data_IF_676295287487
#
_entry.id   IF_676295287487
#
_cell.length_a   1.000
_cell.length_b   1.000
_cell.length_c   1.000
_cell.angle_alpha   90.00
_cell.angle_beta   90.00
_cell.angle_gamma   90.00
#
_symmetry.space_group_name_H-M   'P 1'
#
loop_
_entity.id
_entity.type
_entity.pdbx_description
1 polymer ?
#
# COMPACT_ATOMS: atom_id res chain seq x y z
N UNK A 1 23.81 24.34 -44.53
CA UNK A 1 23.73 23.74 -43.11
C UNK A 1 24.15 23.89 -42.11
N UNK A 2 22.61 24.66 -41.80
CA UNK A 2 22.62 25.02 -40.27
C UNK A 2 22.24 24.27 -39.63
N UNK A 3 23.57 23.86 -37.91
CA UNK A 3 23.30 22.96 -37.36
C UNK A 3 21.86 23.41 -36.19
N UNK A 4 21.07 23.37 -35.54
CA UNK A 4 20.22 23.58 -34.51
C UNK A 4 21.19 22.73 -33.50
N UNK A 5 21.64 24.15 -33.07
CA UNK A 5 21.86 24.03 -31.43
C UNK A 5 21.12 24.22 -30.74
N UNK A 6 19.80 23.37 -30.20
CA UNK A 6 19.03 23.66 -28.75
C UNK A 6 19.83 23.70 -28.21
N UNK A 7 20.36 24.99 -27.42
CA UNK A 7 20.24 24.98 -26.14
C UNK A 7 19.50 24.19 -25.02
N UNK A 8 19.47 23.11 -24.22
CA UNK A 8 19.12 22.73 -23.37
C UNK A 8 18.72 23.47 -22.62
N UNK A 9 17.33 23.93 -21.77
CA UNK A 9 16.86 24.85 -21.46
C UNK A 9 16.66 24.09 -19.85
N UNK A 10 17.39 24.30 -19.29
CA UNK A 10 17.62 23.46 -17.88
C UNK A 10 17.19 24.63 -16.98
N UNK A 11 16.02 24.44 -16.11
CA UNK A 11 15.52 24.94 -14.94
C UNK A 11 16.01 24.56 -13.53
N UNK A 12 16.62 25.19 -12.38
CA UNK A 12 16.63 24.95 -11.43
C UNK A 12 15.27 25.40 -10.39
N UNK A 13 14.60 24.23 -10.00
CA UNK A 13 13.34 24.25 -9.24
C UNK A 13 13.69 24.24 -7.54
N UNK A 14 14.94 24.07 -7.11
CA UNK A 14 14.98 23.64 -5.95
C UNK A 14 14.62 22.31 -5.31
N UNK A 15 14.62 22.44 -4.03
CA UNK A 15 13.89 21.39 -3.31
C UNK A 15 12.17 21.55 -3.96
N UNK A 16 11.78 20.46 -4.23
CA UNK A 16 10.50 20.05 -4.52
C UNK A 16 9.39 19.37 -3.28
N UNK A 17 8.51 19.89 -2.63
CA UNK A 17 7.12 19.43 -2.02
C UNK A 17 5.84 19.15 -2.79
N UNK A 18 5.50 17.90 -2.61
CA UNK A 18 3.89 17.35 -2.90
C UNK A 18 3.14 17.11 -1.92
N UNK A 19 2.27 17.25 -2.17
CA UNK A 19 0.68 16.43 -1.50
C UNK A 19 0.46 15.25 -2.34
N UNK A 20 0.12 14.27 -1.76
CA UNK A 20 -0.79 13.02 -2.28
C UNK A 20 -2.27 12.94 -1.93
N UNK A 21 -2.85 12.85 -2.86
CA UNK A 21 -4.32 12.37 -2.90
C UNK A 21 -5.32 11.44 -3.08
N UNK A 22 -5.96 10.90 -2.66
CA UNK A 22 -6.78 9.72 -3.31
C UNK A 22 -8.32 10.03 -3.39
N UNK A 23 -8.49 10.33 -4.11
CA UNK A 23 -10.66 11.12 -3.93
C UNK A 23 -10.87 11.77 -3.22
N UNK A 24 -9.48 13.28 -3.88
CA UNK A 24 -9.79 14.47 -2.91
C UNK A 24 -9.29 14.50 -1.91
N UNK A 25 -8.87 13.42 -1.46
CA UNK A 25 -8.50 13.42 0.32
C UNK A 25 -6.78 13.10 0.77
N UNK A 26 -6.38 14.17 1.40
CA UNK A 26 -4.85 13.99 1.23
C UNK A 26 -4.85 12.67 1.98
N UNK A 27 -3.38 11.76 1.77
CA UNK A 27 -3.58 10.52 2.05
C UNK A 27 -1.51 10.38 2.37
N UNK A 28 -0.64 11.52 2.18
CA UNK A 28 0.93 11.78 2.55
C UNK A 28 1.24 12.97 2.33
N UNK A 29 2.67 12.84 1.89
CA UNK A 29 3.76 14.22 1.11
C UNK A 29 4.44 13.10 0.79
N UNK A 30 5.13 13.74 -0.39
CA UNK A 30 6.41 13.50 -0.69
C UNK A 30 7.38 14.48 -0.92
N UNK A 31 8.95 14.51 -0.93
CA UNK A 31 9.48 15.60 -0.87
C UNK A 31 10.78 15.05 -1.96
N UNK A 32 11.18 16.17 -2.60
CA UNK A 32 12.63 15.75 -3.26
C UNK A 32 13.61 14.97 -2.51
N UNK A 33 14.76 13.93 -2.52
CA UNK A 33 15.53 13.59 -2.08
C UNK A 33 17.16 14.44 -2.10
N UNK A 34 16.80 15.38 -2.98
CA UNK A 34 18.29 16.62 -3.58
C UNK A 34 17.54 17.50 -3.54
N UNK A 35 17.88 18.86 -2.77
CA UNK A 35 17.35 20.11 -2.34
C UNK A 35 17.85 21.30 -3.71
N UNK A 36 18.21 20.53 -4.83
CA UNK A 36 18.34 21.19 -6.42
C UNK A 36 18.07 20.21 -7.10
N UNK A 37 16.93 20.28 -7.35
CA UNK A 37 16.14 19.51 -8.80
C UNK A 37 16.14 20.53 -9.77
N UNK A 38 17.03 20.12 -10.66
CA UNK A 38 17.22 20.75 -12.18
C UNK A 38 16.68 20.03 -13.35
N UNK A 39 15.80 20.58 -13.87
CA UNK A 39 14.78 19.83 -15.28
C UNK A 39 15.22 20.25 -16.28
N UNK A 40 15.63 19.35 -17.35
CA UNK A 40 15.63 19.68 -19.11
C UNK A 40 14.79 19.32 -19.55
N UNK A 41 14.34 20.01 -21.04
CA UNK A 41 13.71 19.69 -21.97
C UNK A 41 13.79 17.87 -22.17
N UNK A 42 12.63 17.35 -22.24
CA UNK A 42 12.67 16.44 -22.21
C UNK A 42 11.88 15.24 -20.89
N UNK A 43 11.92 13.98 -20.60
CA UNK A 43 11.79 13.04 -19.44
C UNK A 43 12.51 13.58 -18.77
N UNK A 44 12.36 13.53 -17.40
CA UNK A 44 13.42 13.82 -15.78
C UNK A 44 13.21 12.72 -15.00
N UNK A 45 13.81 12.07 -14.52
CA UNK A 45 13.64 11.36 -13.23
C UNK A 45 14.25 11.99 -11.95
N UNK A 46 13.27 12.12 -11.14
CA UNK A 46 13.06 13.23 -9.90
C UNK A 46 13.19 12.01 -8.65
N UNK A 47 13.56 11.24 -7.55
CA UNK A 47 13.99 10.79 -7.01
C UNK A 47 12.99 11.62 -5.53
N UNK A 48 12.01 10.64 -4.72
CA UNK A 48 11.33 11.37 -3.95
C UNK A 48 10.83 10.66 -2.93
N UNK A 49 10.97 10.96 -1.70
CA UNK A 49 10.76 10.13 -0.48
C UNK A 49 9.45 10.86 0.11
N UNK A 50 9.16 10.08 1.23
CA UNK A 50 7.81 10.94 1.94
C UNK A 50 7.20 9.50 3.03
N UNK A 51 6.20 10.56 3.49
CA UNK A 51 5.07 9.53 4.16
C UNK A 51 3.90 9.39 4.10
N UNK A 52 3.05 8.32 4.01
CA UNK A 52 2.11 8.38 4.30
C UNK A 52 0.99 8.47 5.81
N UNK A 53 0.28 10.09 5.48
CA UNK A 53 -0.55 10.00 7.04
C UNK A 53 -1.69 9.72 6.64
N UNK A 54 -2.53 10.26 7.39
CA UNK A 54 -3.83 10.45 7.49
C UNK A 54 -4.64 11.56 8.62
N UNK A 55 -4.60 13.25 8.30
CA UNK A 55 -5.09 14.15 8.95
C UNK A 55 -6.28 14.14 9.57
N UNK A 56 -7.46 13.24 8.78
CA UNK A 56 -8.78 13.17 8.99
C UNK A 56 -9.11 11.86 9.15
N UNK A 57 -10.01 11.85 9.06
CA UNK A 57 -11.08 10.55 9.58
C UNK A 57 -11.30 9.90 7.81
N UNK A 58 -12.00 11.05 6.74
CA UNK A 58 -11.97 10.29 5.95
C UNK A 58 -10.44 10.47 4.70
N UNK A 59 -9.41 11.09 4.86
CA UNK A 59 -7.84 10.87 4.62
C UNK A 59 -7.77 9.56 5.25
N UNK A 60 -8.17 9.08 5.95
CA UNK A 60 -7.59 7.38 7.27
C UNK A 60 -8.56 6.41 6.29
N UNK A 61 -9.70 6.75 6.02
CA UNK A 61 -10.42 6.18 5.29
C UNK A 61 -9.72 5.65 3.81
N UNK A 62 -9.27 6.67 3.37
CA UNK A 62 -8.99 7.30 1.91
C UNK A 62 -7.46 6.37 1.64
N UNK A 63 -6.36 6.41 2.70
CA UNK A 63 -5.44 5.46 2.86
C UNK A 63 -5.76 4.01 3.23
N UNK A 64 -6.09 4.17 3.87
CA UNK A 64 -6.65 2.45 3.90
C UNK A 64 -7.40 1.79 2.95
N UNK A 65 -8.13 2.28 2.09
CA UNK A 65 -8.44 2.18 0.89
C UNK A 65 -6.89 1.62 -0.06
N UNK A 66 -6.31 2.68 -0.43
CA UNK A 66 -5.22 2.96 -1.37
C UNK A 66 -4.30 1.28 -0.69
N UNK A 67 -4.09 1.14 1.09
CA UNK A 67 -3.09 0.21 1.59
C UNK A 67 -4.13 -0.92 0.92
N UNK A 68 -5.42 -1.05 1.09
CA UNK A 68 -6.33 -2.30 0.62
C UNK A 68 -6.09 -2.71 -0.54
N UNK A 69 -6.06 -2.29 -1.57
CA UNK A 69 -5.99 -2.22 -2.81
C UNK A 69 -4.66 -2.57 -3.24
N UNK A 70 -3.36 -2.18 -2.46
CA UNK A 70 -2.08 -2.19 -2.96
C UNK A 70 -2.21 -4.24 -2.57
N UNK A 71 -2.52 -4.50 -1.50
CA UNK A 71 -2.35 -5.59 -0.52
C UNK A 71 -3.43 -6.87 -1.20
N UNK A 72 -4.53 -5.69 -1.90
CA UNK A 72 -5.53 -7.22 -2.90
C UNK A 72 -5.55 -7.16 -4.02
N UNK A 73 -4.76 -6.73 -4.63
CA UNK A 73 -4.16 -6.98 -6.05
C UNK A 73 -4.90 -5.98 -6.87
N UNK A 74 -5.11 -4.59 -6.62
CA UNK A 74 -5.63 -3.23 -7.16
C UNK A 74 -4.54 -2.16 -7.29
N UNK A 75 -4.45 -1.45 -8.44
CA UNK A 75 -3.85 -0.53 -8.74
C UNK A 75 -4.66 0.67 -8.01
N UNK A 76 -4.00 1.74 -7.12
CA UNK A 76 -4.79 3.15 -6.80
C UNK A 76 -4.31 4.12 -7.72
N UNK A 77 -4.82 4.76 -8.27
CA UNK A 77 -4.67 6.02 -8.93
C UNK A 77 -4.70 7.28 -7.51
N UNK A 78 -3.56 7.28 -7.40
CA UNK A 78 -3.54 8.42 -6.78
C UNK A 78 -2.66 10.08 -7.21
N UNK A 79 -2.99 11.29 -7.01
CA UNK A 79 -2.86 12.69 -7.66
C UNK A 79 -2.04 13.22 -6.69
N UNK A 80 -0.69 13.76 -7.43
CA UNK A 80 0.12 14.55 -6.55
C UNK A 80 0.30 15.83 -6.80
N UNK A 81 -0.16 16.70 -5.90
CA UNK A 81 -0.42 18.12 -6.38
C UNK A 81 0.54 19.04 -5.47
N UNK A 82 0.81 20.09 -6.27
CA UNK A 82 1.85 20.92 -6.16
C UNK A 82 1.19 22.25 -5.29
N UNK A 83 1.32 22.44 -4.30
CA UNK A 83 0.51 23.36 -3.42
C UNK A 83 1.55 24.83 -3.67
N UNK A 84 1.03 25.72 -2.38
CA UNK A 84 1.98 27.31 -3.13
C UNK A 84 3.60 27.25 -2.42
N UNK A 85 3.71 26.22 -1.20
CA UNK A 85 5.08 25.70 -1.01
C UNK A 85 5.91 24.53 -1.19
N UNK A 86 5.39 24.25 -2.97
CA UNK A 86 5.96 23.19 -3.98
C UNK A 86 7.22 23.36 -4.46
N UNK A 87 7.90 23.98 -3.95
CA UNK A 87 9.21 24.60 -4.15
C UNK A 87 10.15 25.58 -3.64
N UNK A 88 11.34 25.61 -2.93
CA UNK A 88 12.26 26.17 -2.10
C UNK A 88 12.29 27.80 -2.95
N UNK A 89 12.04 27.62 -4.56
CA UNK A 89 11.62 28.90 -4.95
C UNK A 89 10.48 29.58 -5.25
N UNK A 90 10.69 30.57 -4.27
CA UNK A 90 8.86 31.66 -3.79
C UNK A 90 8.48 31.93 -5.73
N UNK A 91 9.57 32.50 -6.05
CA UNK A 91 8.95 33.26 -7.53
C UNK A 91 8.51 32.00 -8.08
N UNK A 92 9.08 30.54 -8.20
CA UNK A 92 8.98 29.31 -9.36
C UNK A 92 7.49 28.71 -8.39
N UNK A 93 7.51 28.79 -7.33
CA UNK A 93 6.23 28.29 -6.56
C UNK A 93 4.86 28.71 -6.72
N UNK A 94 4.35 30.06 -7.39
CA UNK A 94 3.20 30.41 -7.35
C UNK A 94 3.09 29.86 -9.17
N UNK A 95 4.39 29.64 -9.62
CA UNK A 95 4.32 28.96 -11.56
C UNK A 95 3.86 28.08 -11.15
N UNK A 96 3.84 26.94 -10.20
CA UNK A 96 3.82 24.94 -10.23
C UNK A 96 2.59 25.07 -9.36
N UNK A 97 1.51 25.76 -8.49
CA UNK A 97 0.63 25.84 -7.39
C UNK A 97 -0.28 25.35 -8.84
N UNK A 98 -0.84 24.06 -8.27
CA UNK A 98 -2.29 23.49 -9.19
C UNK A 98 -1.74 22.60 -10.50
N UNK A 99 -0.60 22.12 -10.50
CA UNK A 99 0.22 20.97 -11.28
C UNK A 99 0.10 20.02 -10.32
N UNK A 100 -0.80 18.66 -10.82
CA UNK A 100 -1.20 17.72 -10.73
C UNK A 100 -0.57 16.63 -11.77
N UNK A 101 -0.17 15.84 -10.50
CA UNK A 101 0.80 14.44 -11.81
C UNK A 101 -0.50 13.13 -11.26
N UNK A 102 -0.72 12.32 -12.17
CA UNK A 102 -1.16 11.17 -11.84
C UNK A 102 -0.37 10.41 -11.95
N UNK A 103 -0.02 9.29 -10.64
CA UNK A 103 0.39 8.59 -10.48
C UNK A 103 -0.26 7.07 -10.53
N UNK A 104 0.21 6.10 -10.81
CA UNK A 104 -0.63 4.80 -10.42
C UNK A 104 0.32 3.98 -9.51
N UNK A 105 -0.27 3.81 -8.31
CA UNK A 105 0.21 2.68 -7.34
C UNK A 105 0.07 1.23 -7.63
N UNK A 106 1.42 0.62 -8.11
CA UNK A 106 0.98 -0.68 -8.55
C UNK A 106 0.48 -1.31 -7.34
N UNK A 107 -0.17 -2.66 -7.68
CA UNK A 107 -0.35 -3.81 -6.69
C UNK A 107 0.46 -4.40 -6.22
N UNK A 108 0.69 -5.01 -4.99
CA UNK A 108 1.70 -5.72 -4.47
C UNK A 108 1.97 -7.21 -5.30
N UNK A 109 3.10 -6.81 -5.77
CA UNK A 109 3.41 -8.56 -6.88
C UNK A 109 3.78 -9.87 -6.67
N UNK A 110 3.40 -9.70 -4.82
CA UNK A 110 3.21 -11.14 -4.90
C UNK A 110 2.34 -11.36 -3.66
N UNK A 111 2.11 -12.67 -3.57
CA UNK A 111 0.79 -13.04 -2.09
C UNK A 111 0.98 -12.73 -1.49
N UNK A 112 0.18 -12.10 -0.77
CA UNK A 112 0.25 -11.71 0.90
C UNK A 112 0.53 -12.98 1.69
N UNK A 113 -0.58 -13.82 1.62
CA UNK A 113 -0.49 -15.30 1.94
C UNK A 113 0.29 -15.97 0.84
N UNK A 114 1.68 -16.40 1.37
CA UNK A 114 2.53 -17.18 0.24
C UNK A 114 2.03 -18.49 1.14
N UNK A 115 1.38 -19.12 1.72
CA UNK A 115 1.30 -20.64 2.63
C UNK A 115 0.93 -20.53 3.68
N UNK A 116 -0.15 -21.74 3.45
CA UNK A 116 -1.07 -22.22 5.05
C UNK A 116 -0.94 -23.44 5.46
N UNK A 117 -0.37 -23.61 6.38
CA UNK A 117 0.40 -25.22 6.31
C UNK A 117 -0.67 -25.75 7.94
N UNK A 118 -1.50 -26.93 7.54
CA UNK A 118 -2.00 -27.57 9.29
C UNK A 118 -1.12 -28.71 9.16
N UNK A 119 -0.34 -28.34 10.60
CA UNK A 119 0.65 -28.91 10.95
C UNK A 119 0.05 -30.27 11.78
N UNK A 120 -1.42 -29.71 12.15
CA UNK A 120 -2.05 -31.08 12.92
C UNK A 120 -3.66 -30.71 12.69
N UNK A 121 -4.22 -31.62 13.00
CA UNK A 121 -5.64 -31.05 12.97
C UNK A 121 -6.45 -32.41 13.64
N UNK A 122 -7.59 -32.24 14.71
CA UNK A 122 -8.19 -33.35 15.24
C UNK A 122 -9.96 -32.91 15.25
N UNK A 123 -10.50 -33.89 15.29
CA UNK A 123 -11.81 -33.61 14.96
C UNK A 123 -12.77 -34.40 15.83
N UNK A 124 -13.16 -34.40 16.59
CA UNK A 124 -13.90 -34.63 17.78
C UNK A 124 -15.37 -34.63 17.97
N UNK A 125 -16.39 -35.42 17.26
CA UNK A 125 -17.85 -35.78 17.08
C UNK A 125 -17.93 -35.68 19.12
N UNK A 126 -19.00 -34.72 19.03
CA UNK A 126 -19.99 -34.56 20.35
C UNK A 126 -20.63 -35.56 20.81
N UNK A 127 -20.58 -36.37 21.74
CA UNK A 127 -21.91 -37.29 22.31
C UNK A 127 -23.06 -36.83 22.83
N UNK A 128 -23.24 -35.70 23.12
CA UNK A 128 -24.44 -35.38 23.39
C UNK A 128 -24.83 -34.51 22.30
N UNK A 129 -24.43 -33.38 21.40
CA UNK A 129 -25.07 -32.77 20.18
C UNK A 129 -24.61 -33.03 19.31
N UNK A 130 -25.55 -32.52 18.34
CA UNK A 130 -24.79 -33.11 16.52
C UNK A 130 -23.98 -31.99 16.21
N UNK A 131 -22.84 -31.58 17.13
CA UNK A 131 -21.67 -30.52 16.93
C UNK A 131 -20.60 -31.63 17.03
N UNK A 132 -18.98 -30.83 16.56
CA UNK A 132 -18.00 -31.34 16.46
C UNK A 132 -17.23 -30.32 16.43
N UNK A 133 -16.29 -30.88 17.21
CA UNK A 133 -15.03 -29.87 17.60
C UNK A 133 -14.32 -29.96 16.32
N UNK A 134 -13.56 -29.16 16.26
CA UNK A 134 -12.67 -29.26 15.46
C UNK A 134 -11.22 -28.01 15.71
N UNK A 135 -9.95 -29.04 16.12
CA UNK A 135 -9.16 -28.29 16.56
C UNK A 135 -7.93 -28.29 15.59
N UNK A 136 -7.33 -27.34 15.39
CA UNK A 136 -5.98 -27.19 14.04
C UNK A 136 -4.95 -26.03 14.92
N UNK A 137 -4.16 -26.82 14.57
CA UNK A 137 -2.51 -25.88 14.22
C UNK A 137 -1.78 -26.01 13.10
N UNK A 138 -1.95 -24.37 12.17
CA UNK A 138 -1.47 -24.05 11.41
C UNK A 138 -0.65 -22.89 11.69
N UNK A 139 0.48 -23.12 10.51
CA UNK A 139 1.45 -21.95 10.07
C UNK A 139 1.17 -21.75 9.08
N UNK A 140 0.81 -20.09 9.12
CA UNK A 140 1.13 -19.11 8.15
C UNK A 140 1.72 -18.43 7.38
N UNK A 141 2.51 -18.64 6.55
CA UNK A 141 3.19 -17.77 5.79
C UNK A 141 2.84 -16.49 5.10
N UNK A 142 3.37 -15.55 5.84
CA UNK A 142 3.51 -13.86 5.52
C UNK A 142 4.10 -13.52 4.23
N UNK A 143 4.16 -12.87 3.14
CA UNK A 143 5.11 -12.07 2.24
C UNK A 143 4.57 -10.48 3.05
N UNK A 144 5.52 -9.83 3.34
CA UNK A 144 5.75 -8.77 4.12
C UNK A 144 5.31 -7.76 2.92
N UNK A 145 4.68 -7.18 2.75
CA UNK A 145 4.56 -6.14 1.68
C UNK A 145 5.43 -4.95 1.65
N UNK A 146 5.90 -4.48 3.42
CA UNK A 146 6.68 -3.76 3.41
C UNK A 146 8.51 -3.67 3.76
N UNK A 147 8.56 -4.44 3.23
CA UNK A 147 10.35 -4.74 3.64
C UNK A 147 10.47 -5.74 4.63
N UNK A 148 12.07 -5.87 5.18
CA UNK A 148 12.36 -6.15 6.17
C UNK A 148 12.59 -5.06 7.37
N UNK A 149 12.61 -4.02 6.95
CA UNK A 149 12.65 -2.96 7.91
C UNK A 149 11.19 -2.52 8.45
N UNK A 150 10.44 -3.08 7.90
CA UNK A 150 9.13 -2.80 8.53
C UNK A 150 8.40 -3.84 9.23
N UNK A 151 8.92 -4.19 10.41
CA UNK A 151 7.80 -5.41 10.87
C UNK A 151 5.86 -4.92 11.06
N UNK A 152 5.54 -6.37 10.10
CA UNK A 152 3.87 -6.13 9.92
C UNK A 152 3.23 -6.90 11.74
N UNK A 153 2.81 -6.42 12.33
CA UNK A 153 2.64 -6.35 13.17
C UNK A 153 0.71 -7.08 13.10
N UNK A 154 0.48 -8.48 13.28
CA UNK A 154 -0.55 -9.11 13.44
C UNK A 154 -1.52 -9.12 14.64
N UNK A 155 -2.59 -8.97 14.89
CA UNK A 155 -2.86 -8.38 16.39
C UNK A 155 -4.03 -9.45 16.60
N UNK A 156 -5.06 -10.06 15.32
CA UNK A 156 -5.80 -10.78 15.38
C UNK A 156 -6.15 -11.40 14.11
N UNK A 157 -6.50 -12.65 13.88
CA UNK A 157 -7.04 -13.49 12.34
C UNK A 157 -8.65 -13.99 13.01
N UNK A 158 -9.39 -13.71 11.94
CA UNK A 158 -10.49 -14.23 11.55
C UNK A 158 -10.53 -15.23 10.38
N UNK A 159 -10.67 -16.38 11.03
CA UNK A 159 -10.93 -18.02 9.88
C UNK A 159 -11.76 -18.09 9.98
N UNK A 160 -12.39 -18.71 8.17
CA UNK A 160 -13.59 -19.47 8.86
C UNK A 160 -13.42 -20.90 7.44
N UNK A 161 -13.44 -22.16 7.74
CA UNK A 161 -12.83 -23.15 7.09
C UNK A 161 -13.93 -23.43 6.88
N UNK A 162 -14.48 -24.22 5.50
CA UNK A 162 -15.09 -25.27 5.00
C UNK A 162 -14.69 -26.47 5.29
N UNK A 163 -15.35 -27.53 5.92
CA UNK A 163 -15.39 -28.89 5.74
C UNK A 163 -16.21 -29.77 4.47
N UNK A 164 -15.78 -30.07 3.85
CA UNK A 164 -15.85 -30.87 2.58
C UNK A 164 -15.53 -32.05 2.57
N UNK A 165 -16.65 -33.18 2.36
CA UNK A 165 -16.87 -34.67 1.88
C UNK A 165 -17.38 -34.49 0.43
N UNK A 166 -16.40 -35.35 0.10
CA UNK A 166 -16.59 -35.63 -1.66
C UNK A 166 -16.89 -34.32 -2.74
N UNK A 167 -16.24 -33.18 -1.99
CA UNK A 167 -16.38 -32.11 -2.72
C UNK A 167 -17.76 -30.82 -1.71
N UNK A 168 -18.84 -31.68 -1.40
CA UNK A 168 -19.35 -31.25 -0.97
C UNK A 168 -19.66 -30.66 0.82
N UNK A 169 -19.91 -29.45 0.60
CA UNK A 169 -20.10 -29.20 2.32
C UNK A 169 -20.94 -29.43 3.04
N UNK A 170 -19.67 -30.01 3.84
CA UNK A 170 -20.37 -30.45 5.54
C UNK A 170 -20.62 -30.06 6.65
N UNK A 171 -20.14 -28.75 6.41
CA UNK A 171 -19.82 -27.86 8.08
C UNK A 171 -19.13 -26.74 7.23
N UNK A 172 -19.01 -26.08 8.24
CA UNK A 172 -18.40 -24.42 8.22
C UNK A 172 -17.38 -24.59 10.18
N UNK A 173 -16.19 -24.17 9.93
CA UNK A 173 -15.67 -23.84 11.03
C UNK A 173 -15.52 -22.58 10.91
N UNK A 174 -16.06 -21.63 12.19
CA UNK A 174 -15.35 -20.14 12.28
C UNK A 174 -14.58 -20.29 12.97
N UNK A 175 -13.53 -19.64 13.11
CA UNK A 175 -12.18 -19.40 14.27
C UNK A 175 -12.25 -17.64 14.42
N UNK A 176 -12.83 -17.51 15.44
CA UNK A 176 -12.28 -16.06 15.64
C UNK A 176 -11.13 -16.09 16.66
N UNK A 177 -10.60 -14.16 16.24
CA UNK A 177 -9.70 -13.43 17.19
C UNK A 177 -8.57 -14.58 17.62
N UNK A 178 -7.70 -15.71 16.88
CA UNK A 178 -7.03 -16.80 16.94
C UNK A 178 -5.85 -16.05 17.54
N UNK A 179 -5.00 -15.91 18.20
CA UNK A 179 -3.61 -15.54 18.86
C UNK A 179 -3.05 -15.56 17.45
N UNK A 180 -1.81 -15.00 17.28
CA UNK A 180 -1.13 -14.96 16.46
C UNK A 180 -0.03 -14.91 16.91
N UNK A 181 1.50 -15.92 17.11
CA UNK A 181 2.87 -15.90 17.40
C UNK A 181 3.48 -15.60 16.31
N UNK A 182 3.98 -15.06 15.73
CA UNK A 182 4.80 -14.44 14.96
C UNK A 182 6.26 -15.17 15.49
N UNK A 183 7.18 -15.93 14.13
CA UNK A 183 8.22 -17.07 14.50
C UNK A 183 9.54 -16.42 13.75
#
# INVERSE_FOLDING_TARGET
MRRSVRSPYTIDLGQLHFSLQYNNWPIGYVESTNDNITIHSGENAIQFFGELQSISSESYNALSTVIQNFLTGQTSKIEVLAGPNATSYPLLAAGIVGLSLNVHMPPFSEQLIASLIFKSMSLIPSTNTRNVMLSASITIKINSPLGQQSPLNIQMMNMSVFLLYENDSVGMLSVYQAPVKQL
#
